data_IF_158817186115
#
_entry.id   IF_158817186115
#
_cell.length_a   1.000
_cell.length_b   1.000
_cell.length_c   1.000
_cell.angle_alpha   90.00
_cell.angle_beta   90.00
_cell.angle_gamma   90.00
#
_symmetry.space_group_name_H-M   'P 1'
#
loop_
_entity.id
_entity.type
_entity.pdbx_description
1 polymer ?
#
# COMPACT_ATOMS: atom_id res chain seq x y z
N UNK A 1 -27.98 -11.61 -10.33
CA UNK A 1 -27.33 -11.63 -9.21
C UNK A 1 -26.42 -10.76 -8.99
N UNK A 2 -26.86 -9.89 -8.30
CA UNK A 2 -26.01 -9.01 -7.78
C UNK A 2 -24.87 -8.99 -7.45
N UNK A 3 -23.71 -8.74 -8.14
CA UNK A 3 -22.39 -9.02 -7.56
C UNK A 3 -22.10 -8.05 -6.75
N UNK A 4 -22.09 -8.43 -5.26
CA UNK A 4 -21.42 -8.27 -4.39
C UNK A 4 -20.57 -7.17 -4.58
N UNK A 5 -19.55 -6.07 -4.55
CA UNK A 5 -18.50 -5.56 -4.86
C UNK A 5 -17.11 -6.38 -4.42
N UNK A 6 -16.36 -6.92 -4.20
CA UNK A 6 -15.12 -7.40 -3.49
C UNK A 6 -15.23 -6.10 -2.47
N UNK A 7 -15.22 -6.43 -1.28
CA UNK A 7 -14.88 -5.75 -0.24
C UNK A 7 -13.44 -5.59 -0.32
N UNK A 8 -13.00 -5.04 -0.25
CA UNK A 8 -11.61 -4.38 -0.17
C UNK A 8 -11.22 -5.43 1.01
N UNK A 9 -10.71 -6.94 0.32
CA UNK A 9 -10.48 -7.41 1.66
C UNK A 9 -9.59 -7.20 2.88
N UNK A 10 -10.30 -6.67 3.98
CA UNK A 10 -10.06 -5.98 4.75
C UNK A 10 -8.38 -6.56 5.34
N UNK A 11 -7.88 -7.69 5.08
CA UNK A 11 -6.42 -8.22 5.92
C UNK A 11 -5.94 -8.41 4.59
N UNK A 12 -5.76 -7.65 3.58
CA UNK A 12 -4.75 -7.67 3.00
C UNK A 12 -3.29 -7.23 3.54
N UNK A 13 -2.68 -8.10 3.42
CA UNK A 13 -1.18 -8.19 4.35
C UNK A 13 -0.20 -6.79 3.68
N UNK A 14 0.87 -6.33 4.56
CA UNK A 14 1.77 -5.92 3.72
C UNK A 14 2.58 -6.68 2.84
N UNK A 15 3.60 -6.15 1.42
CA UNK A 15 3.63 -7.17 1.14
C UNK A 15 5.55 -7.65 2.25
N UNK A 16 5.45 -8.64 1.84
CA UNK A 16 6.59 -9.43 2.04
C UNK A 16 8.13 -8.26 1.92
N UNK A 17 9.24 -8.49 2.59
CA UNK A 17 10.14 -7.64 2.09
C UNK A 17 10.78 -7.88 0.68
N UNK A 18 10.95 -6.38 0.33
CA UNK A 18 11.26 -7.00 -1.62
C UNK A 18 10.03 -7.04 -2.66
N UNK A 19 8.70 -7.57 -2.08
CA UNK A 19 8.17 -7.30 -2.77
C UNK A 19 7.14 -5.84 -3.29
N UNK A 20 6.74 -6.11 -4.09
CA UNK A 20 5.48 -4.58 -4.35
C UNK A 20 4.23 -4.89 -4.78
N UNK A 21 3.14 -3.96 -4.20
CA UNK A 21 2.05 -4.27 -4.07
C UNK A 21 1.74 -2.88 -5.47
N UNK A 22 0.68 -3.43 -6.16
CA UNK A 22 -0.08 -2.66 -7.01
C UNK A 22 -1.50 -2.39 -6.64
N UNK A 23 -1.79 -1.17 -6.95
CA UNK A 23 -3.38 -0.86 -6.92
C UNK A 23 -4.17 -1.60 -7.98
N UNK A 24 -4.83 -2.90 -8.15
CA UNK A 24 -6.00 -3.28 -8.85
C UNK A 24 -6.91 -2.59 -9.44
N UNK A 25 -7.45 -1.89 -8.72
CA UNK A 25 -8.74 -1.32 -8.71
C UNK A 25 -8.80 -0.05 -9.68
N UNK A 26 -9.58 0.56 -10.40
CA UNK A 26 -10.17 1.07 -11.55
C UNK A 26 -10.27 2.71 -10.61
N UNK A 27 -9.88 2.84 -9.05
CA UNK A 27 -10.05 4.13 -8.44
C UNK A 27 -9.14 4.08 -7.37
N UNK A 28 -8.69 5.15 -7.10
CA UNK A 28 -7.58 5.56 -5.63
C UNK A 28 -8.02 4.77 -4.46
N UNK A 29 -7.32 4.36 -3.94
CA UNK A 29 -7.05 3.37 -2.77
C UNK A 29 -6.17 3.88 -1.67
N UNK A 30 -6.78 4.15 -0.30
CA UNK A 30 -6.14 4.25 0.81
C UNK A 30 -5.34 3.30 1.76
N UNK A 31 -3.73 3.84 2.18
CA UNK A 31 -3.84 2.26 3.36
C UNK A 31 -3.23 3.35 4.16
N UNK A 32 -4.16 2.86 5.70
CA UNK A 32 -3.93 3.34 6.85
C UNK A 32 -2.75 2.04 7.02
N UNK A 33 -1.49 2.86 7.50
CA UNK A 33 -0.87 2.12 8.54
C UNK A 33 -1.13 2.13 9.64
N UNK A 34 -1.01 0.62 10.54
CA UNK A 34 -1.65 0.20 12.24
C UNK A 34 -0.53 -0.02 12.73
N UNK A 35 0.57 -0.38 12.36
CA UNK A 35 2.02 -1.04 13.17
C UNK A 35 2.86 -0.74 11.39
N UNK A 36 4.23 0.21 12.12
CA UNK A 36 5.05 0.55 11.33
C UNK A 36 6.03 -0.66 11.06
N UNK A 37 6.24 -1.45 11.11
CA UNK A 37 7.17 -2.56 11.43
C UNK A 37 8.59 -2.08 11.34
N UNK A 38 9.68 -2.96 11.01
CA UNK A 38 10.91 -2.60 10.77
C UNK A 38 11.14 -2.25 8.83
N UNK A 39 10.62 -0.54 8.76
CA UNK A 39 10.96 -0.86 7.77
C UNK A 39 12.07 0.44 7.39
N UNK A 40 13.10 0.38 6.43
CA UNK A 40 14.47 1.08 6.54
C UNK A 40 13.66 1.93 5.35
N UNK A 41 13.53 2.00 4.14
CA UNK A 41 13.16 2.48 2.98
C UNK A 41 11.57 2.40 1.89
N UNK A 42 11.37 2.87 1.50
CA UNK A 42 10.35 2.63 0.53
C UNK A 42 10.19 3.38 -0.75
N UNK A 43 9.15 2.87 -1.92
CA UNK A 43 9.25 3.84 -2.49
C UNK A 43 7.75 3.97 -3.30
N UNK A 44 7.52 4.86 -4.20
CA UNK A 44 6.02 5.23 -4.85
C UNK A 44 6.41 4.89 -5.95
N UNK A 45 6.01 4.27 -7.29
CA UNK A 45 5.56 4.29 -8.47
C UNK A 45 4.31 5.08 -9.25
N UNK A 46 3.86 5.71 -10.10
CA UNK A 46 2.77 6.00 -10.40
C UNK A 46 3.04 4.99 -11.76
N UNK A 47 1.67 5.24 -12.78
CA UNK A 47 0.76 4.12 -13.24
C UNK A 47 2.02 4.09 -14.86
N UNK A 48 3.10 5.34 -15.04
CA UNK A 48 4.28 5.17 -15.82
C UNK A 48 5.21 3.94 -15.40
N UNK A 49 5.22 4.32 -14.33
CA UNK A 49 6.46 3.37 -13.91
C UNK A 49 7.72 4.70 -12.86
N UNK A 50 7.44 5.89 -13.14
CA UNK A 50 8.35 6.62 -12.59
C UNK A 50 8.52 6.25 -10.52
N UNK A 51 9.27 5.93 -10.81
CA UNK A 51 9.81 6.12 -9.03
C UNK A 51 10.26 7.13 -8.28
N UNK A 52 9.42 7.12 -6.83
CA UNK A 52 10.53 7.88 -5.68
C UNK A 52 10.77 7.47 -4.60
N UNK A 53 11.72 7.82 -4.40
CA UNK A 53 11.96 6.55 -3.16
C UNK A 53 12.33 7.60 -2.29
N UNK A 54 11.32 6.86 -0.68
CA UNK A 54 11.88 7.37 0.70
C UNK A 54 12.09 7.01 1.57
N UNK A 55 13.71 7.58 1.96
CA UNK A 55 14.42 6.64 3.51
C UNK A 55 13.56 7.42 4.37
N UNK A 56 12.40 6.78 4.90
CA UNK A 56 11.38 7.20 5.96
C UNK A 56 11.21 5.67 6.46
N UNK A 57 11.45 5.89 7.72
CA UNK A 57 10.25 4.67 7.91
C UNK A 57 8.65 5.00 8.19
N UNK A 58 8.00 4.18 8.10
CA UNK A 58 6.17 4.34 8.42
C UNK A 58 6.07 4.86 9.84
N UNK A 59 5.08 5.56 9.95
CA UNK A 59 4.43 5.68 11.38
C UNK A 59 3.05 4.95 11.54
N UNK A 60 2.78 5.09 12.67
CA UNK A 60 1.14 4.27 12.89
C UNK A 60 0.74 5.12 12.63
N UNK A 61 -1.14 5.60 11.75
CA UNK A 61 -1.87 6.31 11.62
C UNK A 61 -1.24 7.19 10.39
N UNK A 62 -0.09 6.75 9.63
CA UNK A 62 0.13 7.30 8.57
C UNK A 62 -0.85 6.83 7.37
N UNK A 63 -1.37 8.02 6.40
CA UNK A 63 -1.85 7.48 5.31
C UNK A 63 -1.46 7.44 4.37
N UNK A 64 -1.31 6.67 2.77
CA UNK A 64 -0.91 6.83 1.86
C UNK A 64 -2.09 6.31 0.88
N UNK A 65 -2.01 7.04 -0.22
CA UNK A 65 -2.78 7.30 -1.29
C UNK A 65 -2.39 6.21 -2.28
N UNK A 66 -2.96 5.26 -3.00
CA UNK A 66 -2.48 4.89 -4.57
C UNK A 66 -3.56 5.24 -5.55
N UNK A 67 -3.34 5.61 -6.68
CA UNK A 67 -3.76 5.77 -8.02
C UNK A 67 -3.95 4.61 -8.63
N UNK A 68 -5.08 4.50 -9.45
CA UNK A 68 -5.57 3.20 -10.16
C UNK A 68 -3.80 3.04 -10.87
N UNK A 69 -3.09 1.73 -10.64
CA UNK A 69 -2.16 1.26 -11.65
C UNK A 69 -1.09 1.58 -10.87
N UNK A 70 -0.59 2.58 -10.19
CA UNK A 70 0.48 2.80 -8.71
C UNK A 70 0.39 1.81 -8.27
N UNK A 71 2.13 1.95 -7.99
CA UNK A 71 2.72 0.80 -6.88
C UNK A 71 3.83 1.63 -5.76
N UNK A 72 3.59 0.40 -4.46
CA UNK A 72 4.31 0.76 -3.16
C UNK A 72 5.57 -0.12 -3.52
N UNK A 73 6.85 -0.21 -3.02
CA UNK A 73 7.91 -1.27 -2.70
C UNK A 73 8.67 -0.64 -1.33
N UNK A 74 7.91 -1.84 -0.52
CA UNK A 74 8.94 -1.94 0.66
C UNK A 74 10.08 -2.59 1.10
N UNK A 75 11.35 -1.80 1.54
CA UNK A 75 12.18 -2.49 2.14
C UNK A 75 12.37 -2.57 3.79
N UNK A 76 11.93 -3.59 4.01
CA UNK A 76 11.95 -3.97 5.86
C UNK A 76 12.50 -5.36 6.21
N UNK A 77 12.57 -5.31 7.54
CA UNK A 77 13.61 -6.26 8.05
C UNK A 77 12.27 -7.12 8.91
N UNK A 78 11.38 -6.46 8.79
CA UNK A 78 9.92 -6.99 9.31
C UNK A 78 8.56 -5.78 8.76
N UNK A 79 7.57 -6.93 8.47
CA UNK A 79 6.44 -6.22 7.41
C UNK A 79 5.66 -5.37 8.52
N UNK A 80 5.96 -3.92 7.84
CA UNK A 80 4.05 -3.28 8.29
C UNK A 80 2.88 -4.33 8.48
N UNK A 81 2.19 -3.56 9.35
CA UNK A 81 0.59 -3.89 9.57
C UNK A 81 -0.45 -2.77 9.20
N UNK A 82 -0.74 -2.37 7.66
CA UNK A 82 -2.17 -1.66 7.27
C UNK A 82 -3.42 -2.26 6.95
N UNK A 83 -4.09 -1.12 6.65
CA UNK A 83 -5.25 -1.95 6.37
C UNK A 83 -5.94 -0.77 4.55
N UNK A 84 -6.63 -1.72 4.28
CA UNK A 84 -7.06 -0.57 3.21
C UNK A 84 -8.48 -0.07 3.44
N UNK A 85 -8.45 1.16 2.90
CA UNK A 85 -9.79 2.09 3.07
C UNK A 85 -9.94 2.29 1.89
N UNK A 86 -11.09 2.11 1.27
CA UNK A 86 -11.77 2.14 -0.40
C UNK A 86 -11.82 4.45 -0.19
N UNK A 87 -11.45 4.45 -1.07
CA UNK A 87 -11.20 5.73 -2.01
C UNK A 87 -12.59 6.31 -2.15
N UNK A 88 -13.57 7.21 -0.79
CA UNK A 88 -14.33 7.75 -1.46
C UNK A 88 -14.26 8.94 -2.26
#
# INVERSE_FOLDING_TARGET
MTEVPALLEPDAEAPPPGEELRNPHPHPVRILIHGPGQVRSWWLADADGDREALAAPFVAGQMLVLGPGERIGIDSEAAPRWRWLAGT
#
